data_IF_461993083542
#
_entry.id   IF_461993083542
#
_cell.length_a   1.000
_cell.length_b   1.000
_cell.length_c   1.000
_cell.angle_alpha   90.00
_cell.angle_beta   90.00
_cell.angle_gamma   90.00
#
_symmetry.space_group_name_H-M   'P 1'
#
loop_
_entity.id
_entity.type
_entity.pdbx_description
1 polymer ?
#
# COMPACT_ATOMS: atom_id res chain seq x y z
N UNK A 1 -26.37 -19.90 35.20
CA UNK A 1 -26.29 -19.74 33.62
C UNK A 1 -24.81 -20.03 33.11
N UNK A 2 -24.59 -20.77 32.10
CA UNK A 2 -23.70 -20.79 31.64
C UNK A 2 -22.76 -19.99 30.64
N UNK A 3 -21.71 -18.66 31.54
CA UNK A 3 -21.11 -18.10 30.34
C UNK A 3 -20.91 -18.57 28.95
N UNK A 4 -21.68 -18.01 28.11
CA UNK A 4 -21.17 -18.53 26.82
C UNK A 4 -19.62 -18.42 26.65
N UNK A 5 -18.76 -18.81 25.75
CA UNK A 5 -17.46 -19.01 25.38
C UNK A 5 -17.38 -18.13 23.92
N UNK A 6 -16.78 -16.91 24.31
CA UNK A 6 -16.59 -15.83 22.89
C UNK A 6 -15.50 -16.46 22.46
N UNK A 7 -16.17 -17.27 21.69
CA UNK A 7 -15.09 -17.68 20.54
C UNK A 7 -14.39 -17.25 19.89
N UNK A 8 -13.02 -16.63 20.86
CA UNK A 8 -11.85 -15.90 20.28
C UNK A 8 -11.60 -15.95 18.70
N UNK A 9 -11.16 -14.98 17.96
CA UNK A 9 -10.47 -15.40 17.31
C UNK A 9 -9.45 -15.78 16.88
N UNK A 10 -9.43 -17.10 16.11
CA UNK A 10 -8.11 -17.93 16.32
C UNK A 10 -6.95 -16.72 15.71
N UNK A 11 -5.45 -17.41 16.07
CA UNK A 11 -4.37 -16.29 15.85
C UNK A 11 -4.03 -16.77 14.51
N UNK A 12 -4.34 -17.75 14.04
CA UNK A 12 -4.45 -17.45 12.21
C UNK A 12 -5.23 -16.62 11.83
N UNK A 13 -6.26 -16.23 12.27
CA UNK A 13 -7.28 -15.09 11.87
C UNK A 13 -7.14 -14.07 11.92
N UNK A 14 -5.39 -13.82 13.05
CA UNK A 14 -5.28 -12.30 13.38
C UNK A 14 -4.00 -12.46 12.15
N UNK A 15 -3.07 -13.34 12.60
CA UNK A 15 -1.77 -13.44 12.07
C UNK A 15 -1.66 -13.59 10.28
N UNK A 16 -3.05 -14.41 10.28
CA UNK A 16 -3.00 -14.62 8.36
C UNK A 16 -4.35 -14.61 8.27
N UNK A 17 -4.89 -13.36 7.80
CA UNK A 17 -6.62 -12.92 7.82
C UNK A 17 -6.87 -13.29 6.33
N UNK A 18 -8.08 -14.70 5.88
CA UNK A 18 -8.50 -14.44 4.86
C UNK A 18 -8.25 -14.11 3.88
N UNK A 19 -8.88 -12.77 3.98
CA UNK A 19 -9.13 -11.91 3.19
C UNK A 19 -8.53 -11.13 2.75
N UNK A 20 -7.09 -11.20 3.21
CA UNK A 20 -5.99 -10.51 2.36
C UNK A 20 -5.29 -11.73 1.49
N UNK A 21 -5.36 -12.95 1.92
CA UNK A 21 -4.39 -13.96 0.96
C UNK A 21 -5.16 -14.09 -0.36
N UNK A 22 -6.40 -13.82 -0.66
CA UNK A 22 -7.25 -14.08 -1.71
C UNK A 22 -6.32 -13.15 -3.19
N UNK A 23 -5.91 -11.83 -2.53
CA UNK A 23 -5.10 -11.03 -3.39
C UNK A 23 -4.08 -10.46 -3.40
N UNK A 24 -2.80 -10.65 -2.44
CA UNK A 24 -1.81 -11.14 -2.46
C UNK A 24 -1.58 -12.11 -2.03
N UNK A 25 0.05 -12.58 -2.66
CA UNK A 25 0.71 -13.80 -2.10
C UNK A 25 1.80 -13.70 -1.30
N UNK A 26 1.29 -12.45 -0.86
CA UNK A 26 2.30 -11.79 0.58
C UNK A 26 1.51 -11.26 1.48
N UNK A 27 1.37 -10.95 2.59
CA UNK A 27 1.04 -10.02 3.69
C UNK A 27 1.32 -8.33 3.77
N UNK A 28 0.44 -7.29 3.08
CA UNK A 28 1.04 -6.24 2.96
C UNK A 28 1.99 -5.61 3.96
N UNK A 29 2.15 -6.17 5.11
CA UNK A 29 3.07 -6.02 6.02
C UNK A 29 4.37 -6.46 5.98
N UNK A 30 4.64 -7.63 5.18
CA UNK A 30 5.67 -7.71 4.72
C UNK A 30 6.60 -6.74 4.02
N UNK A 31 5.84 -6.37 2.43
CA UNK A 31 6.47 -5.12 2.16
C UNK A 31 6.31 -3.80 2.77
N UNK A 32 4.89 -3.12 3.72
CA UNK A 32 5.56 -2.02 4.41
C UNK A 32 6.33 -2.00 5.70
N UNK A 33 6.87 -3.23 6.11
CA UNK A 33 8.24 -3.19 7.13
C UNK A 33 9.46 -2.94 6.52
N UNK A 34 9.46 -2.80 4.82
CA UNK A 34 10.83 -2.03 4.45
C UNK A 34 10.68 -0.44 4.52
N UNK A 35 9.25 0.45 5.00
CA UNK A 35 9.30 1.74 4.87
C UNK A 35 9.13 1.66 5.85
N UNK A 36 9.39 3.15 6.60
CA UNK A 36 9.07 4.09 7.37
C UNK A 36 7.89 4.16 7.93
N UNK A 37 7.25 5.01 8.38
CA UNK A 37 6.06 4.97 9.45
C UNK A 37 5.47 5.53 8.03
N UNK A 38 5.38 7.06 7.75
CA UNK A 38 4.89 7.40 6.65
C UNK A 38 4.06 6.95 5.29
N UNK A 39 5.72 6.31 4.58
CA UNK A 39 5.88 5.51 3.40
C UNK A 39 5.27 4.34 3.32
N UNK A 40 5.02 3.73 4.76
CA UNK A 40 4.33 2.35 4.56
C UNK A 40 3.05 2.43 4.94
N UNK A 41 2.69 3.81 5.46
CA UNK A 41 1.30 4.19 5.46
C UNK A 41 0.54 4.18 4.62
N UNK A 42 1.55 5.12 3.47
CA UNK A 42 0.79 5.42 1.76
C UNK A 42 0.44 4.30 1.17
N UNK A 43 1.59 3.32 1.08
CA UNK A 43 1.37 1.83 0.69
C UNK A 43 0.49 0.92 1.03
N UNK A 44 0.51 0.90 2.44
CA UNK A 44 -0.94 0.03 3.19
C UNK A 44 -2.32 0.50 2.68
N UNK A 45 -2.23 1.95 2.78
CA UNK A 45 -3.86 2.05 2.59
C UNK A 45 -4.04 2.16 0.51
N UNK A 46 -3.05 2.03 0.05
CA UNK A 46 -3.89 1.93 -1.40
C UNK A 46 -3.89 0.06 -1.57
N UNK A 47 -2.85 -0.21 -1.22
CA UNK A 47 -2.89 -1.54 -1.23
C UNK A 47 -4.07 -2.67 -0.71
N UNK A 48 -5.13 -2.03 0.32
CA UNK A 48 -5.80 -2.24 1.03
C UNK A 48 -7.05 -1.59 0.92
N UNK A 49 -7.10 -0.94 -0.52
CA UNK A 49 -8.44 -0.06 -0.59
C UNK A 49 -9.69 -0.94 -1.00
N UNK A 50 -9.12 -2.02 -1.74
CA UNK A 50 -10.27 -2.63 -2.10
C UNK A 50 -10.49 -3.61 -1.14
N UNK A 51 -10.39 -4.10 0.04
CA UNK A 51 -10.79 -5.33 0.74
C UNK A 51 -11.83 -4.41 1.75
N UNK A 52 -11.61 -3.20 2.30
CA UNK A 52 -12.21 -2.67 3.56
C UNK A 52 -13.60 -2.25 3.32
N UNK A 53 -14.41 -2.13 1.71
CA UNK A 53 -15.81 -1.51 1.89
C UNK A 53 -15.51 -0.05 1.50
N UNK A 54 -14.55 0.60 1.63
CA UNK A 54 -14.22 2.07 1.81
C UNK A 54 -12.96 2.69 0.91
N UNK A 55 -13.19 2.54 -0.32
CA UNK A 55 -11.65 2.62 -1.36
C UNK A 55 -11.41 4.12 -1.45
N UNK A 56 -12.41 4.76 -1.42
CA UNK A 56 -12.28 6.49 -1.63
C UNK A 56 -11.30 7.01 -0.36
N UNK A 57 -11.96 6.40 0.47
CA UNK A 57 -11.21 6.75 2.30
C UNK A 57 -10.40 6.36 2.20
N UNK A 58 -9.73 4.90 1.94
CA UNK A 58 -8.34 4.70 2.31
C UNK A 58 -7.09 5.26 0.76
N UNK A 59 -7.71 5.59 -0.05
CA UNK A 59 -7.03 6.33 -1.33
C UNK A 59 -6.86 7.60 -0.92
N UNK A 60 -7.87 8.33 -0.47
CA UNK A 60 -7.47 9.63 0.16
C UNK A 60 -6.64 9.25 1.13
N UNK A 61 -6.71 8.94 2.06
CA UNK A 61 -5.65 8.74 3.19
C UNK A 61 -3.96 8.40 2.86
N UNK A 62 -3.93 7.85 1.82
CA UNK A 62 -2.30 7.51 1.13
C UNK A 62 -2.54 8.64 0.70
N UNK A 63 -3.18 9.44 -0.04
CA UNK A 63 -2.65 10.49 -0.82
C UNK A 63 -2.19 11.36 0.40
N UNK A 64 -3.22 11.60 1.28
CA UNK A 64 -2.92 12.33 2.53
C UNK A 64 -1.12 12.07 3.23
N UNK A 65 -0.98 11.00 3.64
CA UNK A 65 0.68 10.68 3.62
C UNK A 65 1.58 10.76 3.04
N UNK A 66 1.12 10.63 1.48
CA UNK A 66 1.92 11.33 0.65
C UNK A 66 2.28 12.49 0.74
N UNK A 67 1.35 13.39 0.62
CA UNK A 67 1.79 14.89 1.29
C UNK A 67 2.88 15.47 2.07
N UNK A 68 2.50 14.61 3.30
CA UNK A 68 2.65 14.56 4.64
C UNK A 68 4.52 14.13 4.53
N UNK A 69 4.99 13.40 3.52
CA UNK A 69 5.97 13.04 3.27
C UNK A 69 6.75 13.65 2.52
N UNK A 70 6.19 14.31 0.89
CA UNK A 70 6.40 15.54 0.55
C UNK A 70 6.75 16.85 1.43
N UNK A 71 6.37 16.89 2.21
CA UNK A 71 6.40 18.32 3.41
C UNK A 71 7.42 18.43 4.41
N UNK A 72 8.37 16.74 4.60
CA UNK A 72 8.69 16.35 6.10
C UNK A 72 9.74 15.27 5.14
N UNK A 73 10.75 15.33 4.35
CA UNK A 73 11.33 14.48 3.60
C UNK A 73 12.38 13.69 4.63
N UNK A 74 12.69 14.27 5.69
CA UNK A 74 13.59 13.29 7.05
C UNK A 74 12.82 12.19 7.16
N UNK A 75 11.83 12.16 6.66
CA UNK A 75 10.80 10.97 6.53
C UNK A 75 10.64 10.10 5.43
N UNK A 76 11.22 9.46 4.78
CA UNK A 76 11.54 8.62 3.47
C UNK A 76 12.64 7.39 3.93
N UNK A 77 12.84 6.83 5.13
CA UNK A 77 13.55 5.40 5.42
C UNK A 77 12.94 4.26 4.51
N UNK A 78 13.62 3.42 3.44
CA UNK A 78 13.67 2.38 2.76
C UNK A 78 15.08 1.37 3.41
N UNK A 79 14.55 0.48 3.69
CA UNK A 79 15.55 -1.00 4.29
C UNK A 79 15.22 -1.91 2.65
N UNK A 80 16.34 -1.67 1.93
CA UNK A 80 16.58 -2.26 0.95
C UNK A 80 16.83 -3.53 0.73
N UNK A 81 17.23 -4.10 1.77
CA UNK A 81 17.69 -5.57 2.10
C UNK A 81 16.59 -6.23 1.87
N UNK A 82 16.49 -7.18 1.31
CA UNK A 82 15.61 -8.44 0.92
C UNK A 82 13.95 -7.43 0.36
N UNK A 83 14.12 -6.70 -0.20
CA UNK A 83 12.87 -5.87 -0.56
C UNK A 83 12.32 -6.86 -2.03
N UNK A 84 13.46 -6.75 -2.76
CA UNK A 84 13.23 -6.79 -4.15
C UNK A 84 12.49 -7.95 -4.45
N UNK A 85 12.18 -9.66 -3.70
CA UNK A 85 11.30 -10.83 -3.74
C UNK A 85 9.90 -9.95 -3.69
N UNK A 86 10.28 -9.20 -2.54
CA UNK A 86 8.72 -8.81 -1.97
C UNK A 86 7.97 -7.97 -2.87
N UNK A 87 8.38 -6.72 -3.22
CA UNK A 87 8.59 -6.10 -3.97
C UNK A 87 7.93 -6.84 -5.86
N UNK A 88 8.63 -7.48 -6.08
CA UNK A 88 8.32 -8.51 -7.55
C UNK A 88 7.15 -8.98 -7.31
N UNK A 89 6.85 -9.68 -6.05
CA UNK A 89 5.48 -10.46 -5.76
C UNK A 89 4.31 -9.82 -6.25
N UNK A 90 4.19 -8.33 -5.45
CA UNK A 90 3.58 -7.35 -5.07
C UNK A 90 3.00 -6.67 -6.72
N UNK A 91 4.06 -6.09 -7.35
CA UNK A 91 3.90 -5.77 -8.91
C UNK A 91 3.22 -7.21 -9.75
N UNK A 92 3.79 -8.42 -9.39
CA UNK A 92 2.99 -9.40 -10.19
C UNK A 92 1.45 -9.44 -10.30
N UNK A 93 1.31 -9.30 -8.31
CA UNK A 93 -0.05 -9.67 -8.25
C UNK A 93 -1.12 -8.10 -8.69
N UNK A 94 -0.22 -6.93 -8.74
CA UNK A 94 -0.89 -6.11 -8.79
C UNK A 94 -1.63 -5.99 -10.36
N UNK A 95 -0.22 -6.53 -11.46
CA UNK A 95 -0.48 -6.73 -12.81
C UNK A 95 -1.51 -7.86 -13.56
N UNK A 96 -1.97 -8.71 -12.66
CA UNK A 96 -3.04 -9.06 -12.34
C UNK A 96 -3.97 -9.25 -12.13
N UNK A 97 -4.45 -8.21 -11.61
CA UNK A 97 -5.78 -8.03 -10.91
C UNK A 97 -6.83 -7.69 -12.30
N UNK A 98 -7.96 -8.66 -11.74
CA UNK A 98 -9.10 -8.41 -12.97
C UNK A 98 -9.44 -6.78 -13.20
N UNK A 99 -9.86 -5.77 -12.07
CA UNK A 99 -9.97 -4.35 -12.32
C UNK A 99 -8.21 -3.93 -13.05
N UNK A 100 -8.22 -3.73 -14.14
CA UNK A 100 -6.87 -3.40 -15.06
C UNK A 100 -6.14 -1.98 -14.23
N UNK A 101 -7.15 -1.25 -14.81
CA UNK A 101 -6.88 -0.10 -13.92
C UNK A 101 -6.15 -0.02 -12.62
N UNK A 102 -7.04 -0.48 -11.55
CA UNK A 102 -6.86 -0.36 -10.06
C UNK A 102 -5.38 -1.41 -10.23
N UNK A 103 -4.80 -2.20 -11.09
CA UNK A 103 -3.93 -2.92 -11.27
C UNK A 103 -2.45 -2.12 -11.75
N UNK A 104 -2.68 -1.41 -12.90
CA UNK A 104 -2.01 -0.76 -13.46
C UNK A 104 -1.47 0.35 -12.97
N UNK A 105 -2.51 1.14 -11.73
CA UNK A 105 -2.59 2.54 -11.33
C UNK A 105 -1.88 2.38 -9.90
N UNK A 106 -2.27 1.15 -9.24
CA UNK A 106 -1.55 0.82 -7.96
C UNK A 106 0.01 0.03 -7.99
N UNK A 107 0.06 -0.23 -9.46
CA UNK A 107 1.40 -0.16 -9.67
C UNK A 107 2.54 0.33 -10.06
N UNK A 108 1.50 1.31 -10.75
CA UNK A 108 2.50 2.71 -10.83
C UNK A 108 2.86 3.57 -9.88
N UNK A 109 1.98 3.40 -8.64
CA UNK A 109 2.28 4.32 -7.23
C UNK A 109 3.65 3.27 -6.60
N UNK A 110 3.14 2.03 -6.91
CA UNK A 110 4.19 1.58 -5.88
C UNK A 110 5.18 1.68 -6.46
N UNK A 111 5.87 1.49 -7.70
CA UNK A 111 7.26 1.87 -8.25
C UNK A 111 7.40 3.09 -8.02
N UNK A 112 6.64 4.03 -8.17
CA UNK A 112 7.28 5.16 -7.85
C UNK A 112 7.53 6.02 -6.78
N UNK A 113 6.64 5.06 -5.59
CA UNK A 113 6.99 5.47 -4.07
C UNK A 113 8.50 4.74 -3.86
N UNK A 114 8.49 3.58 -3.92
CA UNK A 114 9.68 3.32 -3.85
C UNK A 114 10.68 3.90 -4.89
N UNK A 115 10.65 3.88 -5.80
CA UNK A 115 12.07 5.05 -6.47
C UNK A 115 12.10 5.96 -5.83
N UNK A 116 10.81 7.25 -5.23
CA UNK A 116 10.81 8.29 -4.64
C UNK A 116 12.02 8.32 -3.18
N UNK A 117 11.54 7.19 -2.38
CA UNK A 117 12.57 6.77 -1.10
C UNK A 117 13.68 6.48 -1.22
N UNK A 118 14.28 6.05 -2.34
CA UNK A 118 15.34 5.60 -2.77
C UNK A 118 16.49 7.03 -2.99
N UNK A 119 15.58 7.85 -3.65
CA UNK A 119 16.35 9.15 -4.06
C UNK A 119 16.64 10.22 -3.13
N UNK A 120 17.83 10.92 -3.15
CA UNK A 120 18.11 11.87 -2.23
C UNK A 120 16.91 13.12 -2.37
N UNK A 121 16.49 13.83 -1.63
CA UNK A 121 14.89 14.57 -1.43
C UNK A 121 15.04 16.26 -2.78
N UNK A 122 16.28 16.57 -2.87
CA UNK A 122 16.46 16.88 -4.52
C UNK A 122 16.11 16.51 -5.92
N UNK A 123 15.99 14.76 -5.46
CA UNK A 123 15.77 14.42 -6.75
C UNK A 123 14.78 13.62 -6.99
N UNK A 124 13.59 13.44 -6.22
CA UNK A 124 12.59 12.41 -5.89
C UNK A 124 11.41 13.21 -6.18
N UNK A 125 11.34 14.28 -6.75
CA UNK A 125 9.70 15.51 -7.19
C UNK A 125 9.29 14.82 -8.34
N UNK A 126 9.83 13.94 -9.24
CA UNK A 126 9.38 13.34 -10.64
C UNK A 126 8.03 12.21 -10.14
N UNK A 127 8.95 11.08 -9.05
CA UNK A 127 8.70 10.35 -8.45
C UNK A 127 7.50 10.57 -8.03
N UNK A 128 7.57 10.91 -7.02
CA UNK A 128 6.23 11.80 -6.36
C UNK A 128 5.20 12.24 -6.71
N UNK A 129 5.76 12.88 -7.82
CA UNK A 129 4.64 13.86 -8.82
C UNK A 129 3.65 12.37 -9.46
N UNK A 130 4.75 11.90 -9.94
CA UNK A 130 4.16 9.92 -10.89
C UNK A 130 3.08 9.30 -9.69
N UNK A 131 3.34 8.87 -8.73
CA UNK A 131 3.19 8.50 -7.53
C UNK A 131 1.47 8.90 -7.15
N UNK A 132 1.78 10.63 -7.04
CA UNK A 132 0.45 11.03 -6.48
C UNK A 132 -0.73 10.96 -8.01
N UNK A 133 -0.36 11.24 -8.79
CA UNK A 133 -1.02 11.01 -10.01
C UNK A 133 -1.42 9.85 -10.15
N UNK A 134 -0.90 8.64 -9.72
CA UNK A 134 -1.35 7.64 -10.30
C UNK A 134 -2.48 7.21 -8.84
N UNK A 135 -2.74 7.91 -7.60
CA UNK A 135 -3.43 7.87 -6.65
C UNK A 135 -4.90 8.69 -6.84
N UNK A 136 -4.50 9.75 -7.87
CA UNK A 136 -5.33 10.48 -8.35
C UNK A 136 -6.33 10.04 -8.82
N UNK A 137 -5.53 9.70 -10.47
CA UNK A 137 -6.49 8.31 -10.70
C UNK A 137 -7.10 7.33 -10.30
N UNK A 138 -6.85 7.32 -9.51
CA UNK A 138 -7.64 5.65 -8.33
C UNK A 138 -8.97 6.42 -7.59
N UNK A 139 -8.65 7.50 -7.33
CA UNK A 139 -9.40 8.44 -6.44
C UNK A 139 -10.99 7.86 -7.51
N UNK A 140 -10.39 9.32 -8.26
CA UNK A 140 -11.20 9.54 -9.35
C UNK A 140 -12.21 8.15 -9.96
N UNK A 141 -11.45 7.35 -10.09
CA UNK A 141 -12.04 6.01 -10.15
C UNK A 141 -12.96 5.01 -8.96
N UNK A 142 -12.73 5.43 -7.99
CA UNK A 142 -13.44 4.88 -7.07
C UNK A 142 -14.43 5.37 -6.44
N UNK A 143 -14.93 6.58 -7.27
CA UNK A 143 -16.08 7.57 -7.31
C UNK A 143 -17.12 7.66 -7.89
N UNK A 144 -16.53 6.86 -9.16
CA UNK A 144 -17.66 6.66 -10.37
C UNK A 144 -18.21 5.01 -10.21
#
# INVERSE_FOLDING_TARGET
MPISEVAGASKEAVNHPSHYAAHYRREVIELTSHFDFTTGNALKYVLRCRFKGRPTEDLQKAHWYLNYFSDHPESGFLKSEGLEPVLADFLTDLANQKDQLFGEEAGRFVRNLVAAVQLAPEFWAPELEAAKTALETLIKASEA
#
